data_IF_169837545914
#
_entry.id   IF_169837545914
#
_cell.length_a   1.000
_cell.length_b   1.000
_cell.length_c   1.000
_cell.angle_alpha   90.00
_cell.angle_beta   90.00
_cell.angle_gamma   90.00
#
_symmetry.space_group_name_H-M   'P 1'
#
loop_
_entity.id
_entity.type
_entity.pdbx_description
1 polymer ?
#
# COMPACT_ATOMS: atom_id res chain seq x y z
N UNK A 1 -0.47 11.83 7.68
CA UNK A 1 0.15 11.27 8.15
C UNK A 1 1.49 11.86 8.35
N UNK A 2 2.61 12.36 7.58
CA UNK A 2 3.49 13.56 8.42
C UNK A 2 3.09 14.39 9.45
N UNK A 3 2.66 15.33 9.08
CA UNK A 3 1.61 15.82 10.46
C UNK A 3 1.77 15.05 12.29
N UNK A 4 0.58 14.17 11.86
CA UNK A 4 0.70 13.05 13.11
C UNK A 4 2.02 12.61 13.78
N UNK A 5 2.87 12.20 12.49
CA UNK A 5 4.30 11.99 12.92
C UNK A 5 4.87 12.90 13.50
N UNK A 6 5.16 13.97 13.36
CA UNK A 6 6.05 15.43 13.69
C UNK A 6 4.98 15.77 15.44
N UNK A 7 3.73 15.56 15.39
CA UNK A 7 3.27 15.45 16.39
C UNK A 7 3.83 14.77 17.67
N UNK A 8 3.52 13.22 17.27
CA UNK A 8 4.71 12.06 17.91
C UNK A 8 6.02 12.44 18.36
N UNK A 9 6.41 13.57 17.29
CA UNK A 9 7.64 13.58 17.55
C UNK A 9 8.49 12.85 16.97
N UNK A 10 8.33 12.31 15.84
CA UNK A 10 9.42 11.61 14.86
C UNK A 10 10.21 12.68 13.92
N UNK A 11 11.41 12.42 13.55
CA UNK A 11 12.05 13.44 12.83
C UNK A 11 12.62 12.78 11.68
N UNK A 12 11.96 11.66 11.39
CA UNK A 12 13.22 10.50 10.00
C UNK A 12 12.91 8.87 10.02
N UNK A 13 12.35 8.42 9.13
CA UNK A 13 12.49 6.87 8.78
C UNK A 13 13.96 6.68 8.86
N UNK A 14 14.74 7.31 9.10
CA UNK A 14 16.50 6.57 9.08
C UNK A 14 16.68 6.47 10.34
N UNK A 15 16.46 7.01 11.37
CA UNK A 15 16.79 6.82 12.94
C UNK A 15 16.23 4.93 12.87
N UNK A 16 17.40 5.10 14.07
CA UNK A 16 17.29 3.28 14.36
C UNK A 16 16.02 2.76 14.73
N UNK A 17 15.00 3.30 15.39
CA UNK A 17 13.78 3.27 15.74
C UNK A 17 12.80 2.89 13.92
N UNK A 18 13.02 3.82 13.56
CA UNK A 18 12.17 3.83 11.99
C UNK A 18 12.45 2.74 11.42
N UNK A 19 13.83 2.85 11.45
CA UNK A 19 14.77 1.76 10.37
C UNK A 19 14.24 0.76 11.21
N UNK A 20 14.04 0.43 12.23
CA UNK A 20 14.01 -1.32 12.86
C UNK A 20 12.41 -1.34 13.04
N UNK A 21 11.45 -0.21 13.01
CA UNK A 21 9.86 -0.30 13.05
C UNK A 21 9.53 -0.91 11.29
N UNK A 22 10.29 -0.19 10.56
CA UNK A 22 10.39 -0.94 8.59
C UNK A 22 10.80 -2.42 8.63
N UNK A 23 11.85 -2.58 9.15
CA UNK A 23 12.25 -4.00 8.94
C UNK A 23 11.53 -4.83 9.97
N UNK A 24 11.33 -4.33 11.18
CA UNK A 24 9.83 -5.43 11.47
C UNK A 24 8.93 -5.63 10.55
N UNK A 25 7.97 -4.63 9.81
CA UNK A 25 6.77 -4.58 9.15
C UNK A 25 7.21 -5.35 8.17
N UNK A 26 8.26 -5.44 7.27
CA UNK A 26 9.09 -5.59 5.92
C UNK A 26 9.32 -7.34 6.31
N UNK A 27 9.45 -7.60 7.20
CA UNK A 27 10.02 -9.18 7.46
C UNK A 27 9.09 -9.80 7.75
N UNK A 28 8.04 -9.28 8.72
CA UNK A 28 6.59 -10.12 8.73
C UNK A 28 5.42 -10.21 7.83
N UNK A 29 5.87 -9.26 7.76
CA UNK A 29 4.45 -9.37 6.67
C UNK A 29 5.08 -9.30 4.85
N UNK A 30 6.39 -9.65 5.02
CA UNK A 30 6.87 -10.46 3.59
C UNK A 30 6.79 -11.87 3.73
N UNK A 31 7.01 -12.58 5.34
CA UNK A 31 6.77 -13.64 5.44
C UNK A 31 5.42 -14.39 5.64
N UNK A 32 4.67 -13.36 5.81
CA UNK A 32 3.06 -13.64 5.56
C UNK A 32 2.55 -13.46 4.39
N UNK A 33 3.28 -12.90 3.11
CA UNK A 33 2.98 -12.86 1.79
C UNK A 33 3.34 -14.77 1.16
N UNK A 34 4.90 -14.95 1.50
CA UNK A 34 5.36 -15.84 1.70
C UNK A 34 4.35 -17.34 1.98
N UNK A 35 3.73 -17.42 2.60
CA UNK A 35 2.48 -18.14 3.55
C UNK A 35 3.58 -18.71 4.55
N UNK A 36 4.60 -18.21 5.04
CA UNK A 36 4.99 -18.68 6.09
C UNK A 36 5.02 -18.23 7.60
N UNK A 37 4.02 -17.41 7.63
CA UNK A 37 3.33 -16.77 8.61
C UNK A 37 2.02 -16.39 8.32
N UNK A 38 1.40 -16.16 9.80
CA UNK A 38 -0.59 -15.72 9.23
C UNK A 38 -0.43 -14.43 10.44
N UNK A 39 -0.30 -13.06 9.89
CA UNK A 39 -0.94 -12.01 10.10
C UNK A 39 -2.22 -11.78 10.14
N UNK A 40 -2.49 -10.60 11.11
CA UNK A 40 -3.51 -10.28 10.89
C UNK A 40 -3.65 -9.13 10.11
N UNK A 41 -4.34 -9.06 9.12
CA UNK A 41 -3.89 -7.19 8.69
C UNK A 41 -5.27 -6.79 8.89
N UNK A 42 -5.00 -5.28 9.76
CA UNK A 42 -5.61 -3.96 9.92
C UNK A 42 -6.68 -3.31 9.19
N UNK A 43 -7.21 -4.14 7.76
CA UNK A 43 -8.40 -3.71 7.54
C UNK A 43 -9.60 -3.91 7.40
N UNK A 44 -10.56 -2.66 6.67
CA UNK A 44 -12.05 -3.44 6.91
C UNK A 44 -12.16 -4.05 5.67
N UNK A 45 -12.70 -5.37 5.48
CA UNK A 45 -12.95 -6.27 4.26
C UNK A 45 -14.20 -5.79 3.70
N UNK A 46 -14.48 -4.55 3.59
CA UNK A 46 -15.83 -4.44 3.15
C UNK A 46 -15.35 -4.35 1.50
N UNK A 47 -15.60 -4.28 0.26
CA UNK A 47 -15.43 -4.02 -1.19
C UNK A 47 -16.91 -3.13 -1.25
N UNK A 48 -15.98 -1.87 -2.10
CA UNK A 48 -17.27 -0.58 -2.60
C UNK A 48 -18.58 -1.12 -2.68
N UNK A 49 -19.39 -0.80 -2.30
CA UNK A 49 -20.98 -1.58 -2.10
C UNK A 49 -21.54 -0.76 -4.16
N UNK A 50 -21.74 -1.78 -5.07
CA UNK A 50 -21.93 -1.75 -6.24
C UNK A 50 -23.22 -1.12 -6.55
N UNK A 51 -24.19 -0.92 -5.40
CA UNK A 51 -25.13 -0.21 -5.55
C UNK A 51 -24.80 1.10 -6.11
N UNK A 52 -24.11 2.15 -5.08
CA UNK A 52 -23.49 3.22 -5.05
C UNK A 52 -23.49 3.45 -6.18
N UNK A 53 -22.66 2.46 -7.53
CA UNK A 53 -22.67 3.05 -8.92
C UNK A 53 -23.80 3.23 -9.61
N UNK A 54 -25.03 2.88 -9.26
CA UNK A 54 -26.19 2.89 -9.89
C UNK A 54 -27.09 4.29 -9.45
N UNK A 55 -26.96 4.36 -8.21
CA UNK A 55 -27.62 5.21 -7.41
C UNK A 55 -27.23 6.70 -7.09
N UNK A 56 -25.90 7.15 -7.40
CA UNK A 56 -25.54 8.50 -7.20
C UNK A 56 -24.50 8.98 -8.76
N UNK A 57 -24.51 10.22 -9.00
CA UNK A 57 -23.94 10.74 -10.08
C UNK A 57 -22.10 10.38 -9.90
N UNK A 58 -21.65 9.92 -11.03
CA UNK A 58 -20.24 9.60 -11.21
C UNK A 58 -19.27 10.24 -10.71
N UNK A 59 -19.29 12.26 -10.79
CA UNK A 59 -18.63 12.59 -10.12
C UNK A 59 -18.50 12.45 -8.35
N UNK A 60 -19.67 12.17 -7.49
CA UNK A 60 -20.01 11.57 -6.34
C UNK A 60 -19.25 9.88 -6.31
N UNK A 61 -19.83 9.44 -7.05
CA UNK A 61 -18.92 8.26 -6.70
C UNK A 61 -17.23 8.06 -7.21
N UNK A 62 -17.29 8.56 -7.98
CA UNK A 62 -15.68 8.73 -8.26
C UNK A 62 -15.24 9.85 -6.74
N UNK A 63 -15.27 10.54 -6.14
CA UNK A 63 -15.21 11.31 -4.98
C UNK A 63 -15.28 10.50 -3.51
N UNK A 64 -16.25 9.44 -3.39
CA UNK A 64 -16.05 8.57 -2.34
C UNK A 64 -15.54 7.04 -2.51
N UNK A 65 -15.13 7.11 -4.08
CA UNK A 65 -13.90 5.64 -4.23
C UNK A 65 -12.93 6.55 -4.40
N UNK A 66 -12.58 7.62 -4.36
CA UNK A 66 -11.24 8.23 -4.17
C UNK A 66 -10.75 8.28 -2.81
N UNK A 67 -11.91 8.18 -1.78
CA UNK A 67 -11.61 8.81 -0.99
C UNK A 67 -11.29 7.17 -0.18
N UNK A 68 -12.15 6.64 -0.34
CA UNK A 68 -12.28 5.02 -0.14
C UNK A 68 -10.88 4.43 -0.26
N UNK A 69 -10.17 4.77 -1.57
CA UNK A 69 -9.14 3.79 -2.01
C UNK A 69 -7.92 4.64 -1.57
N UNK A 70 -7.97 6.17 -1.25
CA UNK A 70 -6.93 7.01 -0.93
C UNK A 70 -6.55 6.49 0.78
N UNK A 71 -8.10 6.72 1.37
CA UNK A 71 -7.69 6.11 3.01
C UNK A 71 -7.34 4.62 3.32
N UNK A 72 -7.39 3.30 2.19
CA UNK A 72 -6.79 2.54 2.03
C UNK A 72 -7.19 1.67 3.19
N UNK A 73 -7.29 1.64 4.22
CA UNK A 73 -7.66 0.72 5.63
C UNK A 73 -9.67 0.39 5.27
N UNK A 74 -10.27 1.30 4.80
CA UNK A 74 -11.41 0.86 4.82
C UNK A 74 -11.91 -0.10 3.33
N UNK A 75 -11.09 -0.41 2.84
CA UNK A 75 -11.52 -1.21 1.45
C UNK A 75 -10.26 -2.57 1.96
N UNK A 76 -10.80 -3.57 1.09
CA UNK A 76 -10.10 -4.63 0.92
C UNK A 76 -8.85 -4.34 -0.12
N UNK A 77 -7.65 -4.79 0.77
CA UNK A 77 -6.43 -4.22 -0.33
C UNK A 77 -5.99 -5.67 0.13
N UNK A 78 -4.87 -6.36 -0.63
CA UNK A 78 -4.34 -7.60 -0.96
C UNK A 78 -3.21 -7.39 -0.56
N UNK A 79 -2.23 -6.79 -0.40
CA UNK A 79 -1.16 -6.44 -0.35
C UNK A 79 -0.59 -5.82 1.08
N UNK A 80 0.17 -6.01 1.53
CA UNK A 80 0.35 -5.56 2.94
C UNK A 80 1.49 -4.16 2.77
N UNK A 81 2.08 -3.94 1.70
CA UNK A 81 2.91 -2.52 0.96
C UNK A 81 2.45 -1.37 1.60
N UNK A 82 0.94 -1.29 1.73
CA UNK A 82 0.38 -0.28 2.52
C UNK A 82 0.53 0.46 3.40
N UNK A 83 0.87 -1.38 4.94
CA UNK A 83 1.50 -0.90 5.90
C UNK A 83 2.94 -0.72 6.20
N UNK A 84 4.15 -1.47 5.60
CA UNK A 84 4.94 0.32 5.28
C UNK A 84 5.23 1.39 4.93
N UNK A 85 4.41 1.41 3.55
CA UNK A 85 4.36 2.67 3.50
C UNK A 85 3.36 3.74 4.17
N UNK A 86 2.58 3.52 5.08
CA UNK A 86 1.80 4.00 6.24
C UNK A 86 2.84 4.71 7.24
N UNK A 87 3.54 3.34 8.00
CA UNK A 87 4.44 3.65 8.63
C UNK A 87 5.95 4.63 7.96
N UNK A 88 6.02 4.30 7.13
CA UNK A 88 7.47 5.59 6.19
C UNK A 88 6.93 6.99 6.56
N UNK A 89 5.61 7.34 5.91
CA UNK A 89 4.85 8.14 6.10
C UNK A 89 4.48 9.03 7.11
N UNK A 90 4.05 7.62 8.06
CA UNK A 90 4.37 8.94 9.69
C UNK A 90 5.81 8.78 10.24
N UNK A 91 7.05 8.18 10.15
CA UNK A 91 8.05 8.35 10.90
C UNK A 91 9.02 9.30 9.95
N UNK A 92 8.28 9.53 8.93
CA UNK A 92 9.18 11.24 8.29
C UNK A 92 8.82 12.51 9.15
N UNK A 93 7.58 12.40 9.73
CA UNK A 93 7.31 13.43 10.44
C UNK A 93 7.25 14.97 10.01
N UNK A 94 7.32 14.91 8.34
CA UNK A 94 7.03 15.72 7.47
C UNK A 94 5.89 15.76 6.86
N UNK A 95 5.37 16.87 6.18
CA UNK A 95 4.27 16.37 5.20
C UNK A 95 4.86 16.69 3.94
N UNK A 96 5.47 17.44 3.52
CA UNK A 96 6.02 17.48 2.65
C UNK A 96 6.49 15.96 1.80
N UNK A 97 7.29 15.19 3.01
CA UNK A 97 7.89 14.08 2.85
C UNK A 97 6.91 12.60 2.77
N UNK A 98 5.59 12.94 3.85
CA UNK A 98 4.54 12.06 3.66
C UNK A 98 3.82 11.89 2.09
N UNK A 99 3.71 13.47 1.92
CA UNK A 99 3.14 13.91 0.49
C UNK A 99 3.67 12.96 -0.78
N UNK A 100 5.00 13.27 -0.56
CA UNK A 100 6.16 12.31 -1.57
C UNK A 100 5.61 10.95 -1.59
N UNK A 101 5.61 10.00 -0.45
CA UNK A 101 5.56 8.73 0.16
C UNK A 101 4.69 8.16 -0.93
N UNK A 102 3.40 8.80 -0.05
CA UNK A 102 1.98 8.45 -0.59
C UNK A 102 1.48 8.69 -2.48
N UNK A 103 2.23 9.61 -2.66
CA UNK A 103 2.13 9.93 -4.16
C UNK A 103 2.55 9.02 -4.92
N UNK A 104 3.66 8.90 -3.98
CA UNK A 104 4.74 7.61 -5.15
C UNK A 104 4.27 6.27 -5.38
N UNK A 105 3.67 5.89 -3.88
CA UNK A 105 2.65 4.61 -4.00
C UNK A 105 1.08 4.42 -4.58
N UNK A 106 0.63 5.72 -4.64
CA UNK A 106 -0.30 5.84 -5.70
C UNK A 106 -0.20 5.59 -7.27
N UNK A 107 0.80 6.71 -7.59
CA UNK A 107 1.48 6.27 -8.98
C UNK A 107 1.34 4.93 -9.17
N UNK A 108 1.65 4.13 -8.71
CA UNK A 108 1.87 2.37 -8.89
C UNK A 108 0.47 2.15 -9.27
N UNK A 109 -0.47 2.42 -8.58
CA UNK A 109 -2.51 2.27 -8.52
C UNK A 109 -2.73 3.02 -9.61
N UNK A 110 -2.21 4.16 -10.24
CA UNK A 110 -2.95 4.41 -11.48
C UNK A 110 -2.06 3.95 -12.50
N UNK A 111 -1.00 3.34 -12.55
CA UNK A 111 -0.62 2.62 -14.00
C UNK A 111 -1.85 1.65 -14.16
N UNK A 112 -2.47 0.57 -13.41
CA UNK A 112 -3.37 -0.55 -14.47
C UNK A 112 -4.19 0.40 -15.42
N UNK A 113 -4.21 1.62 -14.58
CA UNK A 113 -5.43 2.52 -15.67
C UNK A 113 -4.99 2.61 -16.36
N UNK A 114 -3.96 3.24 -16.61
CA UNK A 114 -3.06 3.73 -17.98
C UNK A 114 -3.03 2.63 -19.10
N UNK A 115 -3.08 1.33 -18.78
CA UNK A 115 -3.34 0.49 -19.58
C UNK A 115 -4.62 0.74 -20.42
N UNK A 116 -5.78 1.48 -20.06
CA UNK A 116 -6.92 1.50 -20.95
C UNK A 116 -6.49 2.67 -22.29
N UNK A 117 -5.47 3.56 -21.82
CA UNK A 117 -4.85 3.83 -22.78
C UNK A 117 -4.64 2.84 -24.55
N UNK A 118 -4.02 1.33 -24.08
CA UNK A 118 -4.02 0.81 -25.09
C UNK A 118 -5.17 0.22 -25.68
N UNK A 119 -5.28 0.06 -26.85
CA UNK A 119 -6.23 -1.01 -27.64
C UNK A 119 -6.39 -1.98 -27.34
N UNK A 120 -6.17 -2.58 -26.39
CA UNK A 120 -6.64 -3.89 -25.63
C UNK A 120 -7.94 -3.55 -25.17
N UNK A 121 -8.51 -4.95 -24.98
CA UNK A 121 -9.84 -5.46 -24.30
C UNK A 121 -9.75 -5.94 -23.19
N UNK A 122 -10.75 -5.18 -21.87
CA UNK A 122 -11.21 -5.13 -21.09
C UNK A 122 -10.87 -6.84 -20.53
N UNK A 123 -11.41 -7.67 -21.02
CA UNK A 123 -11.63 -9.24 -20.87
C UNK A 123 -10.05 -9.50 -21.27
N UNK A 124 -8.89 -8.88 -22.11
CA UNK A 124 -7.48 -9.17 -21.73
C UNK A 124 -6.74 -8.82 -20.71
N UNK A 125 -7.29 -7.93 -20.22
CA UNK A 125 -6.59 -7.29 -19.22
C UNK A 125 -7.17 -7.99 -17.81
N UNK A 126 -8.28 -7.97 -17.41
CA UNK A 126 -8.85 -9.40 -16.30
C UNK A 126 -8.19 -10.68 -16.49
N UNK A 127 -8.73 -11.05 -17.77
CA UNK A 127 -7.28 -12.32 -17.42
C UNK A 127 -6.35 -12.63 -17.54
N UNK A 128 -5.67 -11.80 -17.95
CA UNK A 128 -4.23 -11.67 -17.59
C UNK A 128 -3.96 -11.29 -16.01
N UNK A 129 -4.28 -10.43 -15.54
CA UNK A 129 -4.94 -9.75 -13.88
C UNK A 129 -4.69 -11.39 -13.38
N UNK A 130 -5.80 -12.02 -13.09
CA UNK A 130 -6.47 -12.85 -12.94
C UNK A 130 -5.25 -14.02 -12.88
N UNK A 131 -4.73 -14.25 -14.09
CA UNK A 131 -3.61 -15.30 -13.80
C UNK A 131 -2.28 -14.66 -13.44
N UNK A 132 -1.94 -14.11 -13.15
CA UNK A 132 -0.68 -13.22 -12.75
C UNK A 132 -0.80 -12.60 -11.03
N UNK A 133 -1.73 -13.34 -10.13
CA UNK A 133 -2.33 -12.79 -9.02
C UNK A 133 -1.59 -13.49 -7.93
N UNK A 134 -1.21 -14.44 -8.23
CA UNK A 134 -0.13 -15.36 -7.13
C UNK A 134 0.94 -14.70 -7.18
N UNK A 135 1.27 -14.39 -8.59
CA UNK A 135 2.77 -13.93 -9.35
C UNK A 135 3.27 -12.55 -8.52
N UNK A 136 1.97 -11.68 -8.29
CA UNK A 136 1.96 -10.59 -7.85
C UNK A 136 2.41 -10.66 -6.04
N UNK A 137 1.05 -11.28 -5.59
CA UNK A 137 1.68 -11.43 -4.06
C UNK A 137 3.18 -11.97 -3.85
N UNK A 138 3.44 -13.02 -4.51
CA UNK A 138 5.08 -13.48 -4.23
C UNK A 138 5.44 -12.00 -4.63
N UNK A 139 5.57 -11.49 -5.70
CA UNK A 139 6.54 -10.49 -5.54
C UNK A 139 6.91 -9.30 -4.63
N UNK A 140 5.20 -9.10 -4.40
CA UNK A 140 4.83 -8.73 -2.95
C UNK A 140 5.89 -8.62 -1.51
N UNK A 141 5.72 -10.29 -1.20
CA UNK A 141 5.67 -10.93 -0.16
C UNK A 141 7.72 -10.56 -0.49
N UNK A 142 8.46 -11.05 -1.73
CA UNK A 142 10.33 -10.38 -1.96
C UNK A 142 10.51 -8.94 -2.08
N UNK A 143 9.12 -8.11 -2.37
CA UNK A 143 9.67 -6.92 -2.27
C UNK A 143 9.69 -6.65 -0.76
N UNK A 144 8.62 -6.81 -0.19
CA UNK A 144 8.97 -6.35 1.37
C UNK A 144 9.99 -7.09 2.16
N UNK A 145 10.15 -8.50 2.21
CA UNK A 145 11.30 -8.98 2.81
C UNK A 145 12.66 -9.03 2.08
N UNK A 146 12.60 -8.73 1.25
CA UNK A 146 14.23 -7.26 0.95
C UNK A 146 14.37 -5.84 1.39
N UNK A 147 13.70 -5.37 1.39
CA UNK A 147 13.01 -4.08 2.02
C UNK A 147 13.60 -3.97 3.55
N UNK A 148 12.55 -5.08 4.00
CA UNK A 148 12.43 -5.35 5.36
C UNK A 148 14.11 -5.92 5.89
N UNK A 149 14.71 -6.95 5.18
CA UNK A 149 16.08 -7.07 5.71
C UNK A 149 17.22 -5.79 5.62
N UNK A 150 17.03 -5.27 4.35
CA UNK A 150 17.81 -3.75 4.00
C UNK A 150 18.25 -2.46 5.17
N UNK A 151 16.01 -3.10 5.95
CA UNK A 151 16.48 -1.91 6.79
C UNK A 151 16.44 -2.34 7.84
N UNK A 152 17.22 -3.77 8.24
CA UNK A 152 17.52 -4.15 9.28
C UNK A 152 19.02 -4.30 9.33
N UNK A 153 19.72 -4.38 8.12
CA UNK A 153 20.87 -4.23 8.09
C UNK A 153 21.49 -2.41 8.40
N UNK A 154 20.78 -1.70 8.04
CA UNK A 154 20.80 -0.07 8.04
C UNK A 154 20.73 0.05 9.50
N UNK A 155 19.58 -0.36 10.38
CA UNK A 155 19.60 -0.61 11.69
C UNK A 155 20.85 -0.54 13.09
N UNK A 156 21.05 -1.55 12.26
CA UNK A 156 22.60 -2.11 12.57
C UNK A 156 23.92 -1.55 12.42
N UNK A 157 24.10 -0.81 11.55
CA UNK A 157 25.42 -0.28 11.00
C UNK A 157 25.54 1.48 11.58
#
# INVERSE_FOLDING_TARGET
>A
LGALGGIAGFTGFATTLGLGVLAAIGLLYGAHQLDLLRLPYPQRRAQVPHDARQRFPKWVVGGLYGLSLGLDYLTYVQTPLLYMMTAAAILTGNIPEAIGIIALFNLGRFLPVAVNLLPLTDYRIQSWLGRNQERAAIADGAILTMLGAAFAVLALA
#
